data_IF_083576730811
#
_entry.id   IF_083576730811
#
_cell.length_a   1.000
_cell.length_b   1.000
_cell.length_c   1.000
_cell.angle_alpha   90.00
_cell.angle_beta   90.00
_cell.angle_gamma   90.00
#
_symmetry.space_group_name_H-M   'P 1'
#
loop_
_entity.id
_entity.type
_entity.pdbx_description
1 polymer ?
#
# COMPACT_ATOMS: atom_id res chain seq x y z
N UNK A 1 -31.68 10.59 4.51
CA UNK A 1 -30.44 9.70 5.06
C UNK A 1 -29.06 10.94 4.26
N UNK A 2 -28.63 12.06 4.73
CA UNK A 2 -27.64 13.18 4.35
C UNK A 2 -26.23 12.44 4.16
N UNK A 3 -25.51 12.40 3.39
CA UNK A 3 -24.56 11.88 2.75
C UNK A 3 -23.90 13.02 3.10
N UNK A 4 -22.60 12.99 3.67
CA UNK A 4 -21.82 14.28 3.64
C UNK A 4 -21.04 14.09 2.79
N UNK A 5 -20.67 13.18 2.19
CA UNK A 5 -19.33 12.69 0.86
C UNK A 5 -20.26 12.30 -0.22
N UNK A 6 -20.01 12.37 -1.74
CA UNK A 6 -20.63 11.88 -2.56
C UNK A 6 -20.20 10.21 -3.05
N UNK A 7 -19.18 10.37 -2.90
CA UNK A 7 -18.75 8.89 -2.24
C UNK A 7 -19.08 8.00 -1.40
N UNK A 8 -18.88 6.77 -2.25
CA UNK A 8 -19.34 5.59 -1.53
C UNK A 8 -18.51 4.69 -0.97
N UNK A 9 -18.43 4.64 0.58
CA UNK A 9 -17.07 3.61 1.34
C UNK A 9 -16.86 2.53 0.68
N UNK A 10 -15.57 2.58 -0.04
CA UNK A 10 -14.45 1.06 0.34
C UNK A 10 -13.72 0.57 0.96
N UNK A 11 -15.27 -0.33 1.87
CA UNK A 11 -14.67 -1.66 2.85
C UNK A 11 -13.80 -2.86 1.92
N UNK A 12 -12.34 -3.15 2.24
CA UNK A 12 -11.83 -4.03 2.00
C UNK A 12 -12.11 -5.52 2.93
N UNK A 13 -12.62 -5.23 3.94
CA UNK A 13 -12.90 -6.69 5.19
C UNK A 13 -13.55 -7.33 4.02
N UNK A 14 -12.53 -8.98 4.33
CA UNK A 14 -13.32 -10.31 4.00
C UNK A 14 -14.62 -10.40 4.70
N UNK A 15 -15.62 -11.52 3.91
CA UNK A 15 -16.92 -11.94 5.47
C UNK A 15 -15.98 -13.28 5.81
N UNK A 16 -16.78 -14.02 6.79
CA UNK A 16 -16.19 -14.63 7.55
C UNK A 16 -15.77 -15.68 6.68
N UNK A 17 -16.45 -16.15 6.12
CA UNK A 17 -16.35 -17.78 5.25
C UNK A 17 -14.80 -17.28 3.99
N UNK A 18 -15.02 -15.87 3.30
CA UNK A 18 -14.04 -15.96 2.54
C UNK A 18 -12.41 -15.55 3.62
N UNK A 19 -12.60 -15.09 4.49
CA UNK A 19 -11.29 -14.86 5.53
C UNK A 19 -10.54 -16.27 5.88
N UNK A 20 -11.72 -17.77 6.19
CA UNK A 20 -11.27 -18.93 6.64
C UNK A 20 -10.64 -19.68 5.46
N UNK A 21 -11.23 -19.03 4.10
CA UNK A 21 -10.64 -19.85 2.95
C UNK A 21 -9.64 -19.54 2.76
N UNK A 22 -8.83 -18.24 2.79
CA UNK A 22 -7.75 -17.77 2.64
C UNK A 22 -6.83 -18.08 3.62
N UNK A 23 -7.21 -18.17 5.26
CA UNK A 23 -6.72 -18.53 6.22
C UNK A 23 -5.77 -20.03 6.07
N UNK A 24 -6.93 -21.07 5.36
CA UNK A 24 -6.25 -22.14 4.99
C UNK A 24 -5.17 -22.23 3.92
N UNK A 25 -5.33 -21.32 2.36
CA UNK A 25 -4.35 -21.16 1.25
C UNK A 25 -3.33 -20.50 1.71
N UNK A 26 -3.18 -19.58 2.97
CA UNK A 26 -2.41 -18.17 2.82
C UNK A 26 -1.07 -19.16 2.88
N UNK A 27 -0.49 -20.64 3.38
CA UNK A 27 0.75 -20.63 3.91
C UNK A 27 1.05 -21.15 2.61
N UNK A 28 0.35 -21.39 1.65
CA UNK A 28 0.90 -21.43 0.05
C UNK A 28 0.97 -20.29 -0.47
N UNK A 29 0.91 -19.14 -0.28
CA UNK A 29 1.63 -17.95 -1.14
C UNK A 29 2.59 -17.50 -0.75
N UNK A 30 3.45 -16.82 -1.55
CA UNK A 30 4.12 -16.12 -1.04
C UNK A 30 3.76 -14.59 -0.06
N UNK A 31 4.87 -14.46 1.05
CA UNK A 31 4.43 -13.23 1.81
C UNK A 31 4.78 -12.40 2.16
N UNK A 32 4.42 -11.41 2.45
CA UNK A 32 5.68 -10.05 2.75
C UNK A 32 5.10 -9.78 4.49
N UNK A 33 6.34 -9.71 5.10
CA UNK A 33 6.03 -8.80 6.48
C UNK A 33 5.69 -7.59 6.47
N UNK A 34 4.65 -7.02 7.22
CA UNK A 34 4.12 -5.56 6.91
C UNK A 34 5.76 -4.87 8.11
N UNK A 35 6.00 -3.44 8.18
CA UNK A 35 6.06 -2.84 9.50
C UNK A 35 5.15 -2.12 9.57
N UNK A 36 5.58 -1.53 11.30
CA UNK A 36 3.99 -0.50 11.71
C UNK A 36 3.49 0.03 11.12
N UNK A 37 3.52 0.68 10.05
CA UNK A 37 3.36 2.03 9.07
C UNK A 37 2.65 1.07 8.60
N UNK A 38 2.87 0.28 7.00
CA UNK A 38 2.53 -0.27 6.50
C UNK A 38 1.04 -1.62 7.05
N UNK A 39 1.27 -2.19 8.30
CA UNK A 39 0.13 -2.30 8.97
C UNK A 39 -1.24 -1.46 9.29
N UNK A 40 -0.63 -0.50 9.83
CA UNK A 40 -1.11 0.60 9.98
C UNK A 40 -2.50 1.21 8.77
N UNK A 41 -1.93 1.68 7.52
CA UNK A 41 -2.18 1.62 6.39
C UNK A 41 -2.91 0.46 5.79
N UNK A 42 -2.57 -0.74 5.57
CA UNK A 42 -3.44 -1.83 6.16
C UNK A 42 -4.82 -1.43 6.24
N UNK A 43 -4.58 -1.33 7.33
CA UNK A 43 -6.19 -1.32 8.48
C UNK A 43 -6.95 0.24 8.21
N UNK A 44 -6.12 1.41 7.58
CA UNK A 44 -7.21 2.47 7.18
C UNK A 44 -7.89 1.84 5.72
N UNK A 45 -6.94 1.31 4.98
CA UNK A 45 -7.53 0.00 3.64
C UNK A 45 -8.87 -0.44 3.96
N UNK A 46 -8.74 -1.15 5.03
CA UNK A 46 -9.61 -2.45 5.37
C UNK A 46 -11.05 -1.48 5.52
N UNK A 47 -10.92 -0.31 6.68
CA UNK A 47 -12.02 0.00 7.06
C UNK A 47 -12.53 1.09 6.03
N UNK A 48 -12.13 1.56 4.72
CA UNK A 48 -12.17 2.61 4.08
C UNK A 48 -11.95 3.89 4.68
N UNK A 49 -11.10 4.03 5.45
CA UNK A 49 -10.97 5.59 5.84
C UNK A 49 -9.68 6.14 5.12
N UNK A 50 -9.40 5.56 4.07
CA UNK A 50 -8.43 5.71 2.96
C UNK A 50 -9.42 5.77 1.33
N UNK A 51 -10.95 5.75 1.89
CA UNK A 51 -11.50 5.77 0.37
C UNK A 51 -11.50 7.23 -0.29
N UNK A 52 -11.16 7.14 -1.51
CA UNK A 52 -11.48 6.04 -2.38
C UNK A 52 -10.12 5.18 -2.84
N UNK A 53 -9.31 4.62 -2.14
CA UNK A 53 -8.02 3.77 -2.47
C UNK A 53 -8.91 2.43 -2.24
N UNK A 54 -8.38 1.21 -3.20
CA UNK A 54 -8.47 -0.05 -2.83
C UNK A 54 -7.54 -1.13 -2.71
N UNK A 55 -6.23 0.03 -2.39
CA UNK A 55 -5.59 -0.63 -1.94
C UNK A 55 -4.11 -0.10 -2.05
N UNK A 56 -2.97 -0.73 -1.85
CA UNK A 56 -1.92 0.22 -1.93
C UNK A 56 -1.45 0.39 -3.55
N UNK A 57 -0.71 2.13 -3.64
CA UNK A 57 -1.05 2.57 -5.09
C UNK A 57 -0.69 1.44 -6.11
N UNK A 58 -0.93 1.70 -7.08
CA UNK A 58 0.30 1.29 -8.49
C UNK A 58 0.40 2.51 -8.64
N UNK A 59 1.64 2.33 -9.69
CA UNK A 59 2.85 3.02 -10.08
C UNK A 59 2.14 4.44 -10.79
N UNK A 60 0.80 4.13 -11.71
CA UNK A 60 0.33 5.72 -12.19
C UNK A 60 -0.43 6.69 -11.10
N UNK A 61 -0.98 5.95 -9.99
CA UNK A 61 -1.88 6.42 -9.11
C UNK A 61 -0.28 7.18 -8.08
N UNK A 62 0.56 6.49 -7.74
CA UNK A 62 1.61 7.02 -7.16
C UNK A 62 2.55 8.01 -7.83
N UNK A 63 2.93 7.97 -9.06
CA UNK A 63 3.29 9.05 -10.11
C UNK A 63 2.16 10.49 -9.79
N UNK A 64 0.93 10.03 -10.17
CA UNK A 64 0.16 11.13 -10.28
C UNK A 64 -0.54 11.75 -8.87
N UNK A 65 -0.12 10.91 -7.74
CA UNK A 65 -0.20 12.13 -6.33
C UNK A 65 0.78 12.92 -6.08
N UNK A 66 2.20 12.30 -6.51
CA UNK A 66 3.88 13.17 -6.27
C UNK A 66 3.52 14.38 -7.56
N UNK A 67 2.95 13.95 -8.69
CA UNK A 67 3.02 15.18 -9.79
C UNK A 67 1.65 16.59 -9.27
N UNK A 68 0.58 15.69 -8.96
CA UNK A 68 -0.40 16.52 -9.03
C UNK A 68 -1.13 16.57 -7.67
N UNK A 69 -1.00 16.08 -6.86
CA UNK A 69 -1.57 15.76 -5.13
C UNK A 69 -3.25 15.07 -5.83
N UNK A 70 -3.20 14.13 -6.73
CA UNK A 70 -4.48 13.57 -7.03
C UNK A 70 -3.98 11.96 -7.59
N UNK A 71 -5.06 11.05 -7.52
CA UNK A 71 -5.04 9.41 -8.09
C UNK A 71 -4.96 10.30 -9.68
N UNK A 72 -4.75 8.96 -10.26
CA UNK A 72 -4.46 8.63 -12.06
C UNK A 72 -5.93 9.33 -12.42
N UNK A 73 -7.02 8.66 -11.65
CA UNK A 73 -8.47 8.99 -12.07
C UNK A 73 -9.09 10.95 -11.75
N UNK A 74 -7.96 11.39 -11.25
CA UNK A 74 -8.28 12.87 -10.83
C UNK A 74 -8.66 13.28 -9.66
N UNK A 75 -9.00 12.52 -8.71
CA UNK A 75 -9.48 12.78 -7.43
C UNK A 75 -8.61 13.08 -6.27
N UNK A 76 -8.95 13.93 -5.54
CA UNK A 76 -8.10 14.39 -4.99
C UNK A 76 -7.61 13.42 -3.74
N UNK A 77 -5.86 13.60 -3.84
CA UNK A 77 -4.85 12.51 -2.55
C UNK A 77 -3.80 12.96 -3.20
N UNK A 78 -2.72 13.16 -1.56
CA UNK A 78 -1.49 14.27 -1.46
C UNK A 78 -0.62 13.18 -1.18
N UNK A 79 -0.65 12.34 -0.44
CA UNK A 79 0.24 11.19 0.12
C UNK A 79 0.34 10.18 -0.54
N UNK A 80 1.69 9.67 -0.73
CA UNK A 80 1.75 7.98 -1.52
C UNK A 80 1.47 7.43 0.19
N UNK A 81 0.45 6.12 -0.74
CA UNK A 81 -0.21 4.96 0.31
C UNK A 81 0.74 3.85 -0.39
N UNK A 82 1.88 3.33 0.08
CA UNK A 82 2.56 2.28 -0.15
C UNK A 82 3.26 1.54 0.44
N UNK A 83 3.32 0.12 -0.50
CA UNK A 83 3.79 -1.20 0.18
C UNK A 83 5.45 -1.80 -0.33
N UNK A 84 6.42 -1.24 1.05
CA UNK A 84 7.41 -1.38 0.50
C UNK A 84 7.88 -3.27 0.47
N UNK A 85 8.89 -3.41 -0.24
CA UNK A 85 9.36 -4.55 -1.25
C UNK A 85 11.28 -4.75 -1.40
N UNK A 86 11.68 -5.46 -0.39
CA UNK A 86 13.05 -5.55 -0.43
C UNK A 86 13.34 -6.25 -1.73
N UNK A 87 14.54 -5.82 -2.35
CA UNK A 87 14.97 -6.13 -3.55
C UNK A 87 15.25 -7.78 -3.48
N UNK A 88 16.09 -8.46 -3.00
CA UNK A 88 15.79 -9.69 -2.63
C UNK A 88 14.56 -10.23 -2.25
N UNK A 89 13.63 -10.13 -1.72
CA UNK A 89 12.07 -10.63 -2.03
C UNK A 89 11.59 -10.44 -3.61
N UNK A 90 12.02 -9.48 -4.42
CA UNK A 90 11.02 -9.30 -5.31
C UNK A 90 10.86 -10.94 -6.41
N UNK A 91 12.19 -11.64 -6.34
CA UNK A 91 11.94 -13.03 -7.02
C UNK A 91 10.82 -14.30 -6.43
N UNK A 92 10.38 -14.01 -5.36
CA UNK A 92 9.44 -14.70 -4.52
C UNK A 92 8.33 -14.45 -4.87
N UNK A 93 8.42 -13.30 -5.05
CA UNK A 93 6.57 -12.90 -5.44
C UNK A 93 6.24 -13.13 -6.90
N UNK A 94 4.93 -13.29 -6.90
CA UNK A 94 3.87 -13.54 -8.54
C UNK A 94 4.82 -12.17 -9.17
N UNK A 95 4.47 -12.25 -10.54
CA UNK A 95 4.13 -11.16 -11.35
C UNK A 95 3.08 -10.17 -11.44
N UNK A 96 1.93 -11.23 -11.16
CA UNK A 96 0.74 -11.22 -10.95
C UNK A 96 -0.30 -11.87 -10.31
N UNK A 97 -0.69 -11.63 -8.72
CA UNK A 97 -1.63 -12.46 -7.88
C UNK A 97 -1.33 -12.36 -6.94
N UNK A 98 -2.51 -13.30 -6.12
CA UNK A 98 -2.22 -13.32 -4.42
C UNK A 98 -0.93 -13.01 -3.56
N UNK A 99 -0.93 -12.21 -2.84
CA UNK A 99 0.32 -12.10 -1.79
C UNK A 99 -0.27 -12.62 -0.40
N UNK A 100 0.22 -12.59 0.18
CA UNK A 100 -0.27 -12.98 2.24
C UNK A 100 0.68 -11.87 2.72
N UNK A 101 -0.15 -10.90 3.60
CA UNK A 101 0.44 -9.84 4.08
C UNK A 101 0.25 -10.70 5.49
N UNK A 102 1.66 -10.31 6.16
CA UNK A 102 2.01 -10.78 7.91
C UNK A 102 2.61 -9.89 8.30
N UNK A 103 2.31 -9.83 9.97
CA UNK A 103 2.88 -9.09 10.66
C UNK A 103 3.90 -9.42 10.96
N UNK A 104 4.89 -8.71 11.73
CA UNK A 104 6.16 -9.22 12.28
C UNK A 104 6.28 -10.07 13.08
N UNK A 105 5.21 -10.46 14.30
CA UNK A 105 5.12 -11.55 14.69
C UNK A 105 4.68 -12.38 14.11
N UNK A 106 4.67 -12.70 12.33
CA UNK A 106 3.92 -14.05 11.44
C UNK A 106 2.32 -14.18 11.98
N UNK A 107 1.89 -13.45 12.39
CA UNK A 107 0.34 -13.41 11.59
C UNK A 107 -0.24 -12.91 10.87
N UNK A 108 -1.35 -13.67 10.09
CA UNK A 108 -1.97 -13.36 8.78
C UNK A 108 -2.72 -12.46 8.98
N UNK A 109 -2.46 -11.18 8.25
CA UNK A 109 -3.30 -9.66 8.53
C UNK A 109 -4.08 -10.11 7.02
N UNK A 110 -3.83 -10.10 5.96
CA UNK A 110 -4.51 -10.14 4.91
C UNK A 110 -4.30 -10.52 3.88
N UNK A 111 -4.47 -10.11 2.49
CA UNK A 111 -3.95 -10.65 1.06
C UNK A 111 -3.64 -9.08 0.51
N UNK A 112 -2.63 -8.84 -0.54
CA UNK A 112 -2.78 -8.04 -1.73
C UNK A 112 -2.73 -8.83 -2.94
N UNK A 113 -3.96 -8.63 -3.42
CA UNK A 113 -3.44 -8.85 -5.12
C UNK A 113 -2.83 -7.87 -5.84
N UNK A 114 -1.29 -8.13 -5.87
CA UNK A 114 -0.34 -7.80 -6.69
C UNK A 114 -0.31 -7.52 -8.13
N UNK A 115 -0.78 -6.40 -8.74
CA UNK A 115 -0.75 -6.30 -9.94
C UNK A 115 0.94 -6.11 -10.45
N UNK A 116 1.60 -5.34 -9.84
CA UNK A 116 2.80 -4.90 -10.32
C UNK A 116 3.81 -4.28 -9.39
N UNK A 117 5.07 -4.67 -9.42
CA UNK A 117 6.41 -3.81 -8.65
C UNK A 117 7.20 -2.95 -9.58
N UNK A 118 6.76 -2.00 -8.96
CA UNK A 118 7.54 -0.72 -9.56
C UNK A 118 8.52 -0.09 -8.44
N UNK A 119 9.43 0.67 -9.04
CA UNK A 119 10.74 1.15 -8.59
C UNK A 119 10.63 2.64 -8.33
N UNK A 120 10.48 3.46 -6.73
CA UNK A 120 10.43 4.64 -6.69
C UNK A 120 11.73 5.20 -6.55
N UNK A 121 11.66 6.61 -6.75
CA UNK A 121 12.83 7.43 -6.18
C UNK A 121 12.96 8.41 -5.41
N UNK A 122 13.56 8.01 -3.96
CA UNK A 122 13.24 8.43 -2.51
C UNK A 122 13.58 10.26 -2.61
N UNK A 123 14.42 9.71 -2.87
CA UNK A 123 15.06 11.68 -3.11
C UNK A 123 14.18 12.61 -3.61
N UNK A 124 13.10 11.96 -5.60
CA UNK A 124 12.63 13.03 -5.35
C UNK A 124 11.37 12.50 -4.91
N UNK A 125 10.55 11.93 -3.99
CA UNK A 125 9.60 11.64 -3.53
C UNK A 125 9.89 12.60 -2.18
N UNK A 126 11.12 12.89 -1.67
CA UNK A 126 11.13 13.69 -0.71
C UNK A 126 10.37 14.97 -0.73
N UNK A 127 11.39 15.35 -1.94
CA UNK A 127 11.53 16.46 -2.59
C UNK A 127 9.67 17.03 -3.08
N UNK A 128 8.99 16.40 -3.39
CA UNK A 128 7.91 16.32 -3.70
C UNK A 128 6.54 16.44 -2.57
N UNK A 129 6.72 15.71 -1.82
CA UNK A 129 5.83 15.29 -0.29
C UNK A 129 6.56 16.27 0.30
N UNK A 130 7.83 16.49 0.46
CA UNK A 130 8.08 17.37 1.92
C UNK A 130 8.85 18.63 1.67
N UNK A 131 8.93 19.09 0.35
CA UNK A 131 9.14 20.25 -0.41
C UNK A 131 11.31 20.16 0.00
N UNK A 132 11.60 19.15 0.47
CA UNK A 132 13.10 19.16 1.24
C UNK A 132 13.38 17.30 0.84
N UNK A 133 14.60 17.67 0.60
CA UNK A 133 15.60 16.59 0.57
C UNK A 133 16.40 16.12 1.59
N UNK A 134 16.43 16.99 2.62
CA UNK A 134 17.23 17.39 3.89
C UNK A 134 16.91 15.88 4.66
N UNK A 135 17.93 15.29 5.35
CA UNK A 135 17.45 13.75 6.30
C UNK A 135 17.47 14.65 7.34
N UNK A 136 17.24 15.44 7.71
CA UNK A 136 17.55 16.55 9.45
C UNK A 136 15.95 16.63 9.17
N UNK A 137 15.18 16.44 8.71
CA UNK A 137 13.88 16.57 8.45
C UNK A 137 12.94 15.29 8.62
N UNK A 138 12.26 14.99 10.40
CA UNK A 138 11.70 13.91 10.69
C UNK A 138 11.01 12.63 9.22
N UNK A 139 10.21 13.73 8.50
CA UNK A 139 9.29 12.67 6.99
C UNK A 139 10.93 11.99 6.28
N UNK A 140 11.85 13.16 6.18
CA UNK A 140 12.47 12.86 5.08
C UNK A 140 13.60 11.66 5.73
N UNK A 141 13.80 11.82 6.66
CA UNK A 141 14.52 10.20 7.65
C UNK A 141 13.72 9.35 7.43
N UNK A 142 12.82 9.35 7.34
CA UNK A 142 11.93 7.89 7.70
C UNK A 142 11.26 7.25 6.20
N UNK A 143 11.19 7.99 5.68
CA UNK A 143 11.26 7.90 4.16
C UNK A 143 12.68 7.21 3.58
N UNK A 144 13.68 7.64 3.70
CA UNK A 144 15.41 7.01 3.18
C UNK A 144 15.65 5.90 4.02
N UNK A 145 14.40 5.46 5.09
CA UNK A 145 14.56 3.47 5.68
C UNK A 145 14.26 2.88 4.88
N UNK A 146 12.97 3.45 4.02
CA UNK A 146 12.00 2.68 3.36
C UNK A 146 12.19 1.70 2.55
N UNK A 147 12.10 0.81 1.68
CA UNK A 147 12.26 0.19 0.50
C UNK A 147 11.66 1.17 -0.83
N UNK A 148 13.17 0.68 -1.54
CA UNK A 148 13.06 1.23 -3.08
C UNK A 148 11.93 1.08 -3.83
N UNK A 149 11.91 -0.20 -4.21
CA UNK A 149 10.67 -1.33 -4.42
C UNK A 149 8.84 -1.07 -4.33
N UNK A 150 8.39 -1.14 -4.94
CA UNK A 150 6.93 -1.03 -4.18
C UNK A 150 5.91 -2.02 -4.90
N UNK A 151 5.07 -2.48 -4.04
CA UNK A 151 4.19 -3.47 -4.74
C UNK A 151 3.04 -3.14 -5.05
N UNK A 152 2.07 -2.82 -5.88
CA UNK A 152 0.88 -2.14 -5.78
C UNK A 152 -0.25 -3.21 -6.17
N UNK A 153 -1.13 -2.77 -5.39
CA UNK A 153 -2.05 -4.01 -5.77
C UNK A 153 -4.03 -3.90 -5.17
N UNK A 154 -4.63 -4.44 -4.80
CA UNK A 154 -5.95 -4.67 -4.31
C UNK A 154 -5.60 -5.17 -3.19
N UNK A 155 -6.11 -4.37 -1.71
CA UNK A 155 -5.78 -5.56 -0.40
C UNK A 155 -7.58 -6.03 -0.30
#
# INVERSE_FOLDING_TARGET
MFRLFPEELVNRWMDERTARLFQEEASALPGLVLNEREEADLNLLASGAYTPLRGFMDQDDYLSVLARCRLADGRVWTLPITLGVAQEKIRELPSYGPVALYSKNGELLGCLFLTKIYKRNLKEEARLVYGTADSRHPGVAALFQEEEYLAGGKV
#
